data_IF_173127162049
#
_entry.id   IF_173127162049
#
_cell.length_a   1.000
_cell.length_b   1.000
_cell.length_c   1.000
_cell.angle_alpha   90.00
_cell.angle_beta   90.00
_cell.angle_gamma   90.00
#
_symmetry.space_group_name_H-M   'P 1'
#
loop_
_entity.id
_entity.type
_entity.pdbx_description
1 polymer ?
#
# COMPACT_ATOMS: atom_id res chain seq x y z
N UNK A 1 -3.82 -5.53 -21.63
CA UNK A 1 -3.14 -5.36 -22.33
C UNK A 1 -1.88 -4.18 -22.09
N UNK A 2 -1.76 -3.98 -21.39
CA UNK A 2 -0.33 -3.35 -20.75
C UNK A 2 0.67 -3.95 -20.85
N UNK A 3 0.71 -5.39 -19.93
CA UNK A 3 1.81 -6.11 -20.53
C UNK A 3 2.87 -6.47 -21.21
N UNK A 4 1.86 -6.42 -22.31
CA UNK A 4 3.16 -6.62 -23.72
C UNK A 4 3.97 -5.32 -24.20
N UNK A 5 3.19 -4.44 -23.96
CA UNK A 5 3.70 -2.89 -24.26
C UNK A 5 4.99 -2.84 -23.37
N UNK A 6 5.13 -2.87 -21.60
CA UNK A 6 6.11 -3.28 -20.95
C UNK A 6 7.74 -4.19 -22.13
N UNK A 7 6.66 -5.32 -21.94
CA UNK A 7 7.79 -6.27 -21.84
C UNK A 7 8.21 -5.87 -23.53
N UNK A 8 7.69 -5.45 -24.90
CA UNK A 8 7.98 -5.03 -26.56
C UNK A 8 9.17 -3.62 -25.48
N UNK A 9 8.89 -3.02 -25.59
CA UNK A 9 10.00 -1.85 -24.82
C UNK A 9 10.78 -2.31 -24.08
N UNK A 10 10.91 -3.39 -23.43
CA UNK A 10 12.13 -3.52 -22.48
C UNK A 10 12.92 -4.68 -23.51
N UNK A 11 12.26 -5.00 -24.34
CA UNK A 11 12.83 -6.28 -25.42
C UNK A 11 13.85 -5.37 -26.60
N UNK A 12 12.87 -4.27 -27.08
CA UNK A 12 13.83 -3.51 -27.88
C UNK A 12 14.84 -3.09 -27.13
N UNK A 13 14.93 -2.36 -25.94
CA UNK A 13 15.92 -1.40 -25.01
C UNK A 13 16.79 -2.53 -24.79
N UNK A 14 16.49 -4.00 -24.89
CA UNK A 14 18.05 -4.69 -24.61
C UNK A 14 18.68 -5.58 -25.91
N UNK A 15 17.90 -5.25 -26.60
CA UNK A 15 18.49 -5.82 -28.45
C UNK A 15 19.09 -4.73 -28.71
N UNK A 16 19.11 -3.36 -28.42
CA UNK A 16 19.45 -1.88 -29.22
C UNK A 16 20.85 -2.09 -29.11
N UNK A 17 21.80 -1.54 -29.99
CA UNK A 17 23.53 -1.81 -29.78
C UNK A 17 23.76 -0.31 -28.67
N UNK A 18 22.68 0.64 -28.03
CA UNK A 18 22.89 1.52 -28.15
C UNK A 18 21.77 1.78 -26.63
N UNK A 19 21.96 1.02 -25.16
CA UNK A 19 20.80 1.08 -24.11
C UNK A 19 20.60 2.51 -24.07
N UNK A 20 21.29 3.23 -23.43
CA UNK A 20 21.08 4.79 -23.54
C UNK A 20 20.18 5.15 -23.91
N UNK A 21 20.91 5.02 -25.77
CA UNK A 21 19.85 5.78 -26.95
C UNK A 21 18.35 5.69 -26.87
N UNK A 22 18.38 3.87 -26.61
CA UNK A 22 16.87 3.40 -26.38
C UNK A 22 16.00 3.66 -25.35
N UNK A 23 17.14 4.04 -24.40
CA UNK A 23 16.24 4.27 -22.91
C UNK A 23 15.86 5.55 -23.30
N UNK A 24 16.36 6.55 -23.83
CA UNK A 24 15.70 7.63 -24.59
C UNK A 24 14.53 7.82 -25.52
N UNK A 25 14.78 6.86 -26.17
CA UNK A 25 13.55 6.82 -27.55
C UNK A 25 12.49 5.97 -26.50
N UNK A 26 12.11 5.27 -25.86
CA UNK A 26 10.99 4.63 -24.86
C UNK A 26 10.58 5.46 -23.91
N UNK A 27 11.49 6.32 -23.27
CA UNK A 27 10.89 7.01 -22.54
C UNK A 27 9.77 8.22 -22.39
N UNK A 28 9.27 8.74 -23.53
CA UNK A 28 8.18 9.31 -23.70
C UNK A 28 6.95 8.30 -23.85
N UNK A 29 7.05 7.05 -23.74
CA UNK A 29 5.72 5.98 -23.85
C UNK A 29 5.79 5.16 -22.63
N UNK A 30 6.68 5.07 -21.32
CA UNK A 30 6.48 4.28 -20.40
C UNK A 30 5.79 4.47 -19.13
N UNK A 31 5.10 3.67 -18.55
CA UNK A 31 3.82 3.65 -17.65
C UNK A 31 4.59 3.88 -16.19
N UNK A 32 4.12 3.96 -15.35
CA UNK A 32 4.86 4.31 -14.03
C UNK A 32 4.81 3.35 -13.07
N UNK A 33 6.00 3.23 -12.47
CA UNK A 33 6.56 1.93 -11.88
C UNK A 33 5.32 0.87 -11.16
N UNK A 34 4.79 1.42 -10.75
CA UNK A 34 3.12 0.45 -10.08
C UNK A 34 2.48 0.63 -11.46
N UNK A 35 2.26 0.92 -12.54
CA UNK A 35 1.41 0.39 -13.17
C UNK A 35 1.02 -0.53 -13.93
N UNK A 36 2.07 -1.67 -13.92
CA UNK A 36 2.08 -3.00 -14.23
C UNK A 36 1.27 -4.17 -13.13
N UNK A 37 1.21 -3.48 -11.64
CA UNK A 37 1.17 -4.51 -10.66
C UNK A 37 -0.53 -4.05 -10.49
N UNK A 38 -0.84 -2.93 -10.26
CA UNK A 38 -2.16 -2.27 -10.44
C UNK A 38 -3.27 -2.86 -11.79
N UNK A 39 -2.74 -2.51 -13.18
CA UNK A 39 -3.58 -2.82 -13.90
C UNK A 39 -3.40 -4.80 -14.06
N UNK A 40 -2.44 -5.44 -13.66
CA UNK A 40 -2.30 -7.15 -13.78
C UNK A 40 -3.30 -7.74 -12.70
N UNK A 41 -3.81 -9.08 -13.77
CA UNK A 41 -4.78 -9.94 -13.01
C UNK A 41 -4.19 -10.78 -12.00
N UNK A 42 -4.89 -10.79 -10.62
CA UNK A 42 -3.93 -11.39 -9.27
C UNK A 42 -3.27 -12.90 -9.92
N UNK A 43 -2.16 -13.22 -9.15
CA UNK A 43 -1.52 -14.26 -10.17
C UNK A 43 -2.88 -15.56 -9.56
N UNK A 44 -2.80 -16.41 -10.58
CA UNK A 44 -3.71 -17.91 -10.16
C UNK A 44 -2.92 -18.53 -9.45
N UNK A 45 -2.97 -18.83 -7.98
CA UNK A 45 -2.90 -19.91 -6.44
C UNK A 45 -3.04 -20.94 -7.71
N UNK A 46 -2.20 -21.96 -7.06
CA UNK A 46 -2.55 -23.16 -6.97
C UNK A 46 -2.93 -23.46 -6.08
N UNK A 47 -3.94 -22.65 -4.92
CA UNK A 47 -4.39 -23.30 -3.69
C UNK A 47 -5.24 -22.03 -3.30
N UNK A 48 -6.20 -21.74 -3.16
CA UNK A 48 -6.71 -20.70 -2.73
C UNK A 48 -6.84 -20.03 -1.16
N UNK A 49 -6.03 -19.04 -1.17
CA UNK A 49 -6.09 -18.71 0.25
C UNK A 49 -6.71 -18.68 1.15
N UNK A 50 -7.24 -19.12 2.42
CA UNK A 50 -8.25 -19.02 3.66
C UNK A 50 -8.35 -17.44 3.47
N UNK A 51 -9.42 -17.35 3.23
CA UNK A 51 -10.48 -15.95 3.35
C UNK A 51 -10.87 -15.99 5.00
N UNK A 52 -10.97 -14.65 5.02
CA UNK A 52 -11.40 -14.21 6.35
C UNK A 52 -13.06 -15.17 6.50
N UNK A 53 -12.78 -15.85 7.57
CA UNK A 53 -14.44 -16.13 7.87
C UNK A 53 -15.59 -15.33 7.87
N UNK A 54 -16.32 -15.33 7.18
CA UNK A 54 -17.35 -14.08 6.92
C UNK A 54 -18.40 -14.75 7.71
N UNK A 55 -18.64 -13.92 8.31
CA UNK A 55 -20.04 -15.17 9.59
C UNK A 55 -21.50 -14.83 8.93
N UNK A 56 -21.76 -14.51 7.01
CA UNK A 56 -22.76 -15.33 6.52
C UNK A 56 -22.36 -16.33 5.53
N UNK A 57 -21.70 -17.18 6.13
CA UNK A 57 -21.24 -18.70 5.80
C UNK A 57 -22.05 -19.41 6.30
N UNK A 58 -22.93 -18.92 7.47
CA UNK A 58 -23.80 -19.98 8.31
C UNK A 58 -25.25 -19.74 7.27
N UNK A 59 -25.08 -18.21 6.04
CA UNK A 59 -26.48 -18.31 5.17
C UNK A 59 -26.71 -19.63 4.08
N UNK A 60 -27.77 -20.15 3.99
CA UNK A 60 -28.40 -21.42 3.54
C UNK A 60 -27.92 -20.59 1.47
N UNK A 61 -28.21 -19.23 1.80
CA UNK A 61 -27.72 -18.97 -0.03
C UNK A 61 -26.54 -19.56 -0.45
N UNK A 62 -25.05 -19.12 0.67
CA UNK A 62 -23.61 -19.36 0.21
C UNK A 62 -23.55 -21.11 0.68
N UNK A 63 -24.38 -21.87 1.31
CA UNK A 63 -24.16 -23.51 0.76
C UNK A 63 -24.88 -23.44 0.14
N UNK A 64 -25.99 -23.06 -0.55
CA UNK A 64 -26.34 -23.69 -2.02
C UNK A 64 -25.24 -22.95 -3.18
N UNK A 65 -24.87 -22.05 -3.35
CA UNK A 65 -23.59 -21.83 -4.36
C UNK A 65 -22.30 -22.58 -3.90
N UNK A 66 -22.03 -23.11 -2.72
CA UNK A 66 -20.88 -24.22 -3.09
C UNK A 66 -21.07 -25.78 -3.28
N UNK A 67 -22.44 -25.98 -3.56
CA UNK A 67 -22.89 -27.26 -4.15
C UNK A 67 -22.68 -26.77 -5.85
N UNK A 68 -22.65 -25.44 -6.51
CA UNK A 68 -22.09 -25.48 -8.03
C UNK A 68 -20.80 -25.25 -8.04
N UNK A 69 -19.89 -24.75 -7.14
CA UNK A 69 -18.87 -24.44 -7.33
C UNK A 69 -17.70 -25.26 -6.64
N UNK A 70 -16.44 -25.97 -7.00
CA UNK A 70 -16.04 -27.00 -6.69
C UNK A 70 -14.97 -26.72 -5.79
N UNK A 71 -15.22 -25.42 -4.78
CA UNK A 71 -14.37 -25.08 -3.70
C UNK A 71 -14.82 -25.59 -2.45
N UNK A 72 -13.86 -26.09 -1.85
CA UNK A 72 -13.64 -27.29 -0.46
C UNK A 72 -13.92 -26.10 1.01
N UNK A 73 -15.06 -26.48 1.37
CA UNK A 73 -15.49 -25.34 2.46
C UNK A 73 -14.27 -25.44 3.26
N UNK A 74 -13.95 -23.96 3.77
CA UNK A 74 -12.94 -24.03 5.23
C UNK A 74 -13.29 -24.33 6.07
N UNK A 75 -12.54 -25.84 7.14
CA UNK A 75 -13.35 -26.46 7.81
C UNK A 75 -12.06 -25.84 8.65
N UNK A 76 -12.35 -25.48 10.06
CA UNK A 76 -11.81 -25.37 11.21
C UNK A 76 -12.44 -26.34 12.07
N UNK A 77 -11.38 -26.91 13.15
CA UNK A 77 -11.45 -27.85 14.16
C UNK A 77 -12.08 -26.91 15.51
N UNK A 78 -12.69 -27.24 16.32
CA UNK A 78 -13.60 -26.22 17.43
C UNK A 78 -12.42 -26.79 18.45
N UNK A 79 -11.16 -27.29 18.23
CA UNK A 79 -9.91 -27.46 19.07
C UNK A 79 -10.51 -27.04 20.64
N UNK A 80 -11.08 -28.44 21.24
CA UNK A 80 -11.51 -28.13 22.44
C UNK A 80 -10.74 -28.29 23.65
N UNK A 81 -9.96 -29.43 23.32
CA UNK A 81 -8.85 -29.55 23.92
C UNK A 81 -7.47 -28.61 24.05
N UNK A 82 -7.94 -27.20 22.94
CA UNK A 82 -7.16 -26.40 23.69
C UNK A 82 -7.31 -25.31 24.51
N UNK A 83 -6.75 -24.88 26.14
CA UNK A 83 -7.47 -23.95 26.64
C UNK A 83 -7.61 -22.72 26.18
N UNK A 84 -6.63 -22.45 25.49
CA UNK A 84 -6.48 -20.82 25.35
C UNK A 84 -8.15 -20.94 24.34
N UNK A 85 -8.04 -21.86 23.31
CA UNK A 85 -9.55 -21.50 22.75
C UNK A 85 -10.60 -22.30 23.53
N UNK A 86 -10.54 -22.95 23.93
CA UNK A 86 -11.73 -23.12 25.19
C UNK A 86 -12.40 -22.81 26.24
N UNK A 87 -11.09 -22.22 26.38
CA UNK A 87 -11.52 -21.52 28.06
C UNK A 87 -11.48 -19.81 27.83
N UNK A 88 -10.89 -19.48 27.04
CA UNK A 88 -10.92 -17.92 27.00
C UNK A 88 -12.29 -17.14 25.79
N UNK A 89 -13.02 -16.48 25.89
CA UNK A 89 -14.00 -15.79 25.49
C UNK A 89 -12.99 -15.29 24.36
N UNK A 90 -13.80 -15.02 23.00
CA UNK A 90 -13.15 -14.69 21.53
C UNK A 90 -12.48 -13.16 21.76
N UNK A 91 -13.23 -12.04 22.34
CA UNK A 91 -12.72 -11.10 22.88
C UNK A 91 -11.58 -10.96 23.47
N UNK A 92 -11.42 -11.70 24.74
CA UNK A 92 -9.73 -11.89 25.25
C UNK A 92 -9.04 -12.42 24.14
N UNK A 93 -9.22 -13.53 23.37
CA UNK A 93 -8.19 -14.24 22.21
C UNK A 93 -7.72 -13.14 21.76
N UNK A 94 -8.68 -12.00 21.12
CA UNK A 94 -8.42 -11.00 20.12
C UNK A 94 -7.86 -10.19 20.86
N UNK A 95 -7.56 -9.80 22.19
CA UNK A 95 -6.36 -8.80 22.85
C UNK A 95 -5.26 -9.61 22.99
N UNK A 96 -5.29 -10.61 23.39
CA UNK A 96 -4.08 -11.57 23.56
C UNK A 96 -3.36 -11.52 21.82
N UNK A 97 -4.41 -11.59 20.74
CA UNK A 97 -3.52 -12.19 19.46
C UNK A 97 -2.85 -10.09 19.18
N UNK A 98 -3.89 -9.08 20.09
CA UNK A 98 -2.83 -7.81 19.18
C UNK A 98 -1.24 -7.62 20.33
N UNK A 99 -2.07 -8.42 21.68
CA UNK A 99 -0.33 -8.25 22.09
C UNK A 99 0.65 -9.09 21.74
N UNK A 100 0.53 -9.75 21.20
CA UNK A 100 1.34 -10.93 20.06
C UNK A 100 2.15 -10.10 19.25
N UNK A 101 0.93 -9.74 18.20
CA UNK A 101 0.94 -9.20 17.25
C UNK A 101 0.95 -7.87 16.26
N UNK A 102 0.40 -7.13 17.09
CA UNK A 102 0.10 -5.94 16.71
C UNK A 102 1.01 -4.72 17.34
N UNK A 103 1.33 -3.71 17.56
CA UNK A 103 1.78 -2.76 17.96
C UNK A 103 3.63 -2.51 17.03
N UNK A 104 3.51 -3.27 16.16
CA UNK A 104 4.53 -2.96 15.36
C UNK A 104 4.86 -2.17 13.96
N UNK A 105 6.09 -1.29 13.82
CA UNK A 105 6.10 -0.89 12.34
C UNK A 105 6.97 -1.93 11.86
N UNK A 106 6.31 -2.44 10.78
CA UNK A 106 6.97 -3.50 9.88
C UNK A 106 7.49 -2.81 8.68
N UNK A 107 8.96 -3.01 8.41
CA UNK A 107 10.07 -2.15 7.05
C UNK A 107 9.88 -3.52 6.09
N UNK A 108 9.65 -3.42 4.86
CA UNK A 108 9.41 -4.35 3.85
C UNK A 108 10.51 -3.89 2.90
N UNK A 109 11.08 -4.91 2.56
CA UNK A 109 11.98 -4.64 1.15
C UNK A 109 12.24 -5.91 0.64
N UNK A 110 12.62 -5.67 -0.57
CA UNK A 110 12.99 -6.57 -1.47
C UNK A 110 14.46 -6.66 -2.68
N UNK A 111 15.01 -7.61 -2.51
CA UNK A 111 16.57 -7.01 -3.65
C UNK A 111 15.89 -6.32 -4.80
N UNK A 112 15.16 -6.95 -5.60
CA UNK A 112 14.86 -6.77 -6.63
C UNK A 112 13.74 -6.73 -7.06
N UNK A 113 12.87 -6.55 -8.23
CA UNK A 113 11.38 -6.97 -8.94
C UNK A 113 11.49 -8.36 -8.62
N UNK A 114 10.22 -9.02 -8.41
CA UNK A 114 9.88 -10.35 -8.21
C UNK A 114 11.05 -11.57 -7.45
N UNK A 115 11.97 -10.98 -6.33
CA UNK A 115 12.50 -11.41 -5.21
C UNK A 115 11.58 -11.67 -4.20
N UNK A 116 12.09 -12.06 -3.30
CA UNK A 116 11.52 -12.70 -2.28
C UNK A 116 11.55 -11.29 -1.58
N UNK A 117 10.05 -10.96 -0.60
CA UNK A 117 9.99 -10.13 0.05
C UNK A 117 10.45 -10.48 1.72
N UNK A 118 11.15 -9.64 2.37
CA UNK A 118 11.92 -9.52 3.44
C UNK A 118 11.18 -8.06 4.12
N UNK A 119 11.47 -9.07 5.55
CA UNK A 119 10.33 -7.85 6.83
C UNK A 119 11.36 -7.95 8.04
N UNK A 120 11.35 -6.93 8.78
CA UNK A 120 12.56 -6.44 9.91
C UNK A 120 11.48 -5.32 10.85
N UNK A 121 11.44 -5.57 12.28
CA UNK A 121 10.72 -5.18 13.41
C UNK A 121 11.53 -3.90 13.20
N UNK A 122 10.78 -2.68 13.70
CA UNK A 122 11.45 -1.28 13.89
C UNK A 122 12.37 -1.27 15.10
N UNK A 123 12.87 -1.35 15.86
CA UNK A 123 13.46 -0.43 16.87
C UNK A 123 13.16 0.52 17.27
N UNK A 124 13.13 1.57 16.57
CA UNK A 124 12.74 2.94 17.27
C UNK A 124 11.32 3.59 16.28
N UNK A 125 10.13 2.76 16.88
CA UNK A 125 8.84 2.86 15.85
C UNK A 125 8.10 4.51 16.65
N UNK A 126 8.22 5.01 17.39
CA UNK A 126 7.69 6.26 18.01
C UNK A 126 8.71 7.29 17.15
N UNK A 127 9.70 7.14 16.60
CA UNK A 127 10.23 8.05 15.93
C UNK A 127 9.83 7.69 13.99
N UNK A 128 9.29 7.13 14.32
CA UNK A 128 8.69 6.47 12.63
C UNK A 128 8.17 7.93 11.93
N UNK A 129 7.49 8.85 12.51
CA UNK A 129 7.31 10.47 12.34
C UNK A 129 8.19 11.35 12.16
N UNK A 130 9.48 11.12 12.56
CA UNK A 130 10.28 12.13 12.87
C UNK A 130 11.28 12.43 11.56
N UNK A 131 11.61 13.78 11.19
CA UNK A 131 11.82 13.86 9.94
C UNK A 131 13.20 13.66 9.39
N UNK A 132 14.23 13.27 10.85
CA UNK A 132 15.62 13.31 9.99
C UNK A 132 16.68 11.83 10.55
N UNK A 133 15.58 10.54 10.91
CA UNK A 133 16.29 9.74 11.75
C UNK A 133 15.57 8.23 10.79
N UNK A 134 14.96 8.15 10.30
CA UNK A 134 14.45 7.50 9.68
C UNK A 134 14.72 6.43 8.77
N UNK A 135 15.97 6.69 8.42
CA UNK A 135 16.96 5.87 7.10
C UNK A 135 17.71 5.06 7.84
N UNK A 136 18.06 5.60 9.16
CA UNK A 136 18.96 4.45 9.82
C UNK A 136 18.62 3.21 10.27
N UNK A 137 17.13 2.94 10.60
CA UNK A 137 16.57 1.96 10.68
C UNK A 137 17.00 0.55 9.51
N UNK A 138 16.97 0.99 8.33
CA UNK A 138 17.18 0.34 7.06
C UNK A 138 18.10 -0.05 7.14
N UNK A 139 19.63 0.28 7.75
CA UNK A 139 20.71 -0.12 7.00
C UNK A 139 21.42 -1.52 7.31
N UNK A 140 20.52 -2.32 8.45
CA UNK A 140 20.76 -3.33 9.34
C UNK A 140 19.68 -4.52 8.42
N UNK A 141 20.25 -5.09 7.39
CA UNK A 141 19.78 -6.24 7.29
C UNK A 141 21.34 -6.75 6.16
N UNK A 142 22.46 -7.58 6.50
CA UNK A 142 23.28 -8.36 6.08
C UNK A 142 23.06 -9.60 7.04
N UNK A 143 21.87 -9.60 7.67
CA UNK A 143 21.73 -10.88 8.63
C UNK A 143 19.74 -11.17 7.54
N UNK A 144 20.10 -12.69 7.52
CA UNK A 144 18.69 -13.16 7.51
C UNK A 144 17.78 -13.12 8.25
N UNK A 145 16.38 -12.53 8.42
CA UNK A 145 15.69 -12.38 9.31
C UNK A 145 14.94 -14.18 9.03
N UNK A 146 15.21 -14.93 9.47
CA UNK A 146 14.56 -16.33 10.03
C UNK A 146 12.95 -15.81 10.41
N UNK A 147 12.03 -16.46 9.29
CA UNK A 147 10.36 -16.02 9.65
C UNK A 147 10.33 -17.09 10.77
N UNK A 148 10.96 -18.28 11.26
CA UNK A 148 10.92 -19.21 12.56
C UNK A 148 12.07 -18.81 13.48
N UNK A 149 11.71 -18.55 14.68
CA UNK A 149 12.76 -18.46 15.59
C UNK A 149 13.60 -20.09 15.92
N UNK A 150 14.85 -20.22 15.30
CA UNK A 150 15.29 -20.65 15.74
C UNK A 150 16.41 -20.91 16.72
N UNK A 151 16.85 -21.44 17.62
CA UNK A 151 17.49 -20.94 18.82
C UNK A 151 18.59 -19.65 18.52
N UNK A 152 19.57 -20.22 17.41
CA UNK A 152 20.64 -19.15 17.13
C UNK A 152 20.19 -17.77 16.23
N UNK A 153 19.01 -17.94 16.40
CA UNK A 153 18.03 -16.23 15.31
C UNK A 153 17.60 -15.37 16.49
N UNK A 154 18.32 -14.46 17.83
CA UNK A 154 17.05 -13.83 18.41
C UNK A 154 16.22 -12.79 17.37
N UNK A 155 16.77 -12.96 16.17
CA UNK A 155 15.87 -11.51 14.78
C UNK A 155 14.95 -12.03 14.14
N UNK A 156 14.21 -13.46 14.74
CA UNK A 156 13.32 -13.97 14.16
C UNK A 156 11.73 -13.36 14.88
N UNK A 157 11.09 -13.02 13.86
CA UNK A 157 9.62 -11.76 14.41
C UNK A 157 9.01 -12.25 15.04
N UNK A 158 9.15 -13.45 15.51
CA UNK A 158 7.31 -14.17 16.29
C UNK A 158 6.42 -14.12 15.53
N UNK A 159 6.05 -13.34 13.99
CA UNK A 159 5.06 -13.43 13.40
C UNK A 159 4.07 -14.41 13.06
N UNK A 160 5.13 -15.30 12.70
CA UNK A 160 4.59 -16.42 12.16
C UNK A 160 4.17 -18.02 13.18
N UNK A 161 4.96 -18.05 13.87
CA UNK A 161 4.44 -18.98 14.77
C UNK A 161 3.16 -19.11 14.98
N UNK A 162 2.57 -18.25 15.62
CA UNK A 162 1.17 -18.26 16.81
C UNK A 162 0.57 -18.47 15.51
N UNK A 163 0.79 -17.65 14.12
CA UNK A 163 -0.60 -18.59 12.75
C UNK A 163 -0.18 -19.20 12.40
N UNK A 164 0.95 -20.09 12.18
CA UNK A 164 1.02 -22.09 12.01
C UNK A 164 0.43 -22.60 12.74
N UNK A 165 -0.27 -22.69 13.93
CA UNK A 165 -0.19 -23.34 14.98
C UNK A 165 -1.65 -24.41 14.07
N UNK A 166 -2.81 -23.51 13.98
CA UNK A 166 -3.83 -24.58 13.69
C UNK A 166 -4.97 -23.34 13.08
N UNK A 167 -5.61 -23.50 12.45
CA UNK A 167 -6.65 -23.09 11.38
C UNK A 167 -7.19 -21.62 12.15
N UNK A 168 -7.66 -22.92 13.26
CA UNK A 168 -8.59 -21.76 13.95
C UNK A 168 -7.81 -20.28 14.82
N UNK A 169 -7.05 -20.47 15.14
CA UNK A 169 -6.07 -19.09 15.83
C UNK A 169 -5.60 -18.24 14.36
N UNK A 170 -5.10 -18.87 13.26
CA UNK A 170 -5.17 -18.42 12.07
C UNK A 170 -6.42 -17.39 11.30
N UNK A 171 -7.24 -18.19 11.80
CA UNK A 171 -8.81 -17.31 11.18
C UNK A 171 -9.10 -16.26 12.08
N UNK A 172 -8.96 -15.84 13.49
CA UNK A 172 -9.09 -15.21 14.56
C UNK A 172 -7.77 -14.09 14.54
N UNK A 173 -6.50 -14.62 14.43
CA UNK A 173 -5.52 -13.53 14.37
C UNK A 173 -4.96 -13.00 12.85
N UNK A 174 -5.14 -13.81 12.01
CA UNK A 174 -5.05 -12.90 10.77
C UNK A 174 -5.12 -11.58 10.49
N UNK A 175 -6.13 -11.14 10.67
CA UNK A 175 -6.88 -9.61 11.16
C UNK A 175 -6.14 -8.84 11.98
N UNK A 176 -5.59 -9.17 12.83
CA UNK A 176 -4.93 -8.17 13.65
C UNK A 176 -3.59 -8.42 13.18
N UNK A 177 -3.01 -9.09 12.27
CA UNK A 177 -1.49 -9.27 11.84
C UNK A 177 -1.64 -8.04 11.00
N UNK A 178 -2.52 -7.56 10.28
CA UNK A 178 -2.80 -6.37 9.20
C UNK A 178 -3.10 -5.33 9.88
N UNK A 179 -4.12 -5.44 10.76
CA UNK A 179 -4.76 -4.14 11.33
C UNK A 179 -4.24 -3.40 12.35
N UNK A 180 -3.52 -3.86 13.37
CA UNK A 180 -2.78 -3.42 14.57
C UNK A 180 -1.35 -2.96 14.49
N UNK A 181 -0.53 -3.17 12.88
CA UNK A 181 0.54 -2.80 12.79
C UNK A 181 0.57 -1.87 11.93
N UNK A 182 1.95 -1.29 11.65
CA UNK A 182 2.23 -0.55 10.78
C UNK A 182 3.59 -1.17 9.73
N UNK A 183 2.89 -1.06 8.09
CA UNK A 183 3.67 -1.60 7.08
C UNK A 183 4.30 0.04 6.44
N UNK A 184 5.73 -0.64 6.24
CA UNK A 184 6.31 0.49 5.82
C UNK A 184 6.99 -0.08 4.47
N UNK A 185 7.03 0.62 3.06
CA UNK A 185 7.95 0.28 2.12
C UNK A 185 8.97 1.22 1.48
N UNK A 186 10.31 0.38 1.40
CA UNK A 186 11.03 1.68 1.17
C UNK A 186 10.99 1.69 -0.63
N UNK A 187 10.54 1.00 -1.27
CA UNK A 187 9.97 0.13 -2.65
C UNK A 187 8.77 -0.14 -3.09
N UNK A 188 8.73 1.02 -4.51
CA UNK A 188 7.80 0.85 -5.32
C UNK A 188 7.31 -0.95 -5.65
N UNK A 189 7.75 -1.51 -6.13
CA UNK A 189 8.14 -2.92 -6.41
C UNK A 189 8.11 -3.92 -5.37
N UNK A 190 8.14 -3.79 -3.85
CA UNK A 190 8.12 -4.59 -3.38
C UNK A 190 6.71 -4.23 -2.42
N UNK A 191 6.22 -2.80 -2.40
CA UNK A 191 5.09 -2.94 -1.81
C UNK A 191 3.95 -3.26 -2.41
N UNK A 192 3.88 -3.00 -4.31
CA UNK A 192 2.12 -3.78 -4.65
C UNK A 192 2.65 -5.02 -5.18
N UNK A 193 3.76 -5.76 -5.52
CA UNK A 193 4.03 -7.20 -4.90
C UNK A 193 3.42 -7.56 -4.33
N UNK A 194 3.71 -6.79 -2.69
CA UNK A 194 3.15 -7.43 -1.80
C UNK A 194 1.73 -7.71 -2.03
N UNK A 195 1.01 -6.32 -2.14
CA UNK A 195 -0.34 -5.62 -1.80
C UNK A 195 -1.20 -6.47 -3.06
N UNK A 196 -0.78 -6.18 -4.28
CA UNK A 196 -1.59 -7.33 -5.29
C UNK A 196 -1.28 -8.51 -5.62
N UNK A 197 -0.04 -9.25 -5.33
CA UNK A 197 -0.06 -10.18 -6.09
C UNK A 197 0.12 -11.65 -4.68
N UNK A 198 0.84 -10.95 -3.67
CA UNK A 198 0.95 -11.71 -2.41
C UNK A 198 -0.07 -11.61 -1.71
N UNK A 199 -0.96 -10.53 -1.07
CA UNK A 199 -2.37 -10.00 -0.15
C UNK A 199 -3.45 -10.36 -0.85
N UNK A 200 -4.52 -11.84 -0.57
CA UNK A 200 -5.87 -11.69 -0.62
C UNK A 200 -6.31 -10.50 -1.20
N UNK A 201 -6.98 -10.08 -1.92
CA UNK A 201 -7.77 -9.23 -2.57
C UNK A 201 -8.82 -8.61 -0.82
N UNK A 202 -9.24 -9.77 -0.50
CA UNK A 202 -10.09 -9.75 1.09
C UNK A 202 -9.78 -9.44 2.08
N UNK A 203 -8.37 -9.12 2.13
CA UNK A 203 -7.21 -8.58 3.13
C UNK A 203 -7.43 -7.18 3.03
N UNK A 204 -7.18 -6.68 1.91
CA UNK A 204 -7.16 -5.52 1.41
C UNK A 204 -7.56 -4.45 2.89
N UNK A 205 -8.58 -5.04 2.64
CA UNK A 205 -9.47 -3.59 4.09
C UNK A 205 -9.42 -3.77 5.63
N UNK A 206 -8.53 -4.79 5.95
CA UNK A 206 -7.50 -4.80 7.34
C UNK A 206 -6.70 -3.96 7.17
N UNK A 207 -5.66 -3.64 6.38
CA UNK A 207 -4.86 -2.45 6.49
C UNK A 207 -4.74 -1.25 7.44
N UNK A 208 -4.96 -0.77 8.67
CA UNK A 208 -4.97 0.83 8.79
C UNK A 208 -3.93 1.44 8.99
N UNK A 209 -2.61 1.38 8.80
CA UNK A 209 -1.46 2.27 8.91
C UNK A 209 -0.54 2.01 7.64
N UNK A 210 -0.44 2.47 7.01
CA UNK A 210 0.40 2.27 5.66
C UNK A 210 0.97 3.89 4.82
N UNK A 211 2.71 3.32 5.01
CA UNK A 211 3.92 4.20 4.79
C UNK A 211 4.50 3.66 3.53
N UNK A 212 4.27 4.38 2.54
CA UNK A 212 5.08 3.98 1.23
C UNK A 212 6.32 5.19 0.64
N UNK A 213 7.26 4.82 0.52
CA UNK A 213 8.39 5.58 0.06
C UNK A 213 8.72 5.14 -1.31
N UNK A 214 7.40 6.33 -2.49
CA UNK A 214 7.42 5.95 -3.62
C UNK A 214 8.70 7.20 -4.85
N UNK A 215 9.17 6.38 -5.59
CA UNK A 215 10.02 6.86 -6.08
C UNK A 215 9.66 6.95 -8.02
N UNK A 216 9.41 8.16 -7.79
CA UNK A 216 8.60 8.74 -9.27
C UNK A 216 9.79 9.24 -10.29
N UNK A 217 9.85 8.18 -11.49
CA UNK A 217 10.81 8.64 -12.10
C UNK A 217 10.48 10.06 -13.41
N UNK A 218 8.72 10.12 -13.70
CA UNK A 218 8.52 10.78 -14.33
C UNK A 218 7.11 11.07 -14.18
N UNK A 219 7.03 12.31 -14.64
CA UNK A 219 5.67 13.00 -14.49
C UNK A 219 4.24 12.13 -14.74
N UNK A 220 3.11 12.51 -13.96
CA UNK A 220 2.00 11.57 -14.36
C UNK A 220 1.21 11.91 -15.58
N UNK A 221 1.50 13.50 -16.23
CA UNK A 221 0.97 13.77 -17.02
C UNK A 221 1.93 14.10 -18.58
N UNK A 222 3.01 13.03 -18.25
CA UNK A 222 3.84 12.81 -19.21
C UNK A 222 2.82 11.67 -20.95
N UNK A 223 2.35 10.99 -20.23
CA UNK A 223 1.41 10.38 -21.52
C UNK A 223 0.37 9.64 -20.84
N UNK A 224 -0.50 9.43 -21.93
CA UNK A 224 -2.08 8.80 -21.62
C UNK A 224 -1.70 7.45 -20.06
N UNK A 225 -0.54 6.80 -20.49
CA UNK A 225 -0.42 5.41 -19.73
C UNK A 225 -0.05 5.71 -18.14
N UNK A 226 0.73 7.04 -18.02
CA UNK A 226 1.33 7.28 -17.29
C UNK A 226 0.57 8.17 -16.43
N UNK A 227 -0.66 8.90 -17.39
CA UNK A 227 -1.64 9.43 -16.43
C UNK A 227 -3.16 8.33 -16.15
N UNK A 228 -3.24 7.01 -16.35
CA UNK A 228 -4.08 6.43 -16.40
C UNK A 228 -3.11 5.03 -15.03
N UNK A 229 -2.06 5.18 -14.79
CA UNK A 229 -1.45 4.31 -13.91
C UNK A 229 -1.40 5.45 -12.77
N UNK A 230 -1.21 6.71 -12.36
CA UNK A 230 -1.70 7.24 -11.71
C UNK A 230 -3.03 7.71 -10.96
N UNK A 231 -3.91 7.49 -11.91
CA UNK A 231 -5.26 7.54 -11.23
C UNK A 231 -5.58 6.02 -10.98
N UNK A 232 -5.22 4.86 -11.06
CA UNK A 232 -5.19 3.69 -10.72
C UNK A 232 -4.72 3.83 -9.32
N UNK A 233 -3.47 4.08 -8.91
CA UNK A 233 -2.93 4.31 -7.50
C UNK A 233 -3.88 4.85 -6.58
N UNK A 234 -4.73 5.80 -7.08
CA UNK A 234 -5.32 6.32 -6.24
C UNK A 234 -6.68 5.97 -5.89
N UNK A 235 -7.06 5.39 -6.94
CA UNK A 235 -8.15 4.47 -7.28
C UNK A 235 -7.82 3.46 -6.18
N UNK A 236 -6.87 2.69 -6.05
CA UNK A 236 -6.86 1.65 -5.49
C UNK A 236 -6.54 1.67 -3.96
N UNK A 237 -5.86 3.10 -3.47
CA UNK A 237 -6.17 3.62 -2.12
C UNK A 237 -8.06 3.96 -1.93
N UNK A 238 -8.63 4.58 -2.54
CA UNK A 238 -9.93 4.53 -1.96
C UNK A 238 -10.62 3.30 -2.13
N UNK A 239 -10.52 2.69 -2.95
CA UNK A 239 -11.60 1.51 -3.15
C UNK A 239 -11.17 0.41 -2.66
N UNK A 240 -9.78 -0.40 -2.90
CA UNK A 240 -9.40 -1.89 -2.26
C UNK A 240 -9.07 -1.80 -1.29
N UNK A 241 -8.32 -0.56 -0.60
CA UNK A 241 -7.63 -0.51 1.02
C UNK A 241 -8.31 0.75 1.56
N UNK A 242 -9.95 0.36 1.66
CA UNK A 242 -11.07 0.82 2.69
C UNK A 242 -10.67 1.05 3.69
N UNK A 243 -9.57 0.30 4.32
CA UNK A 243 -9.29 0.06 5.48
C UNK A 243 -8.63 1.03 6.23
N UNK A 244 -8.36 1.97 5.26
CA UNK A 244 -6.88 2.86 6.12
C UNK A 244 -7.28 3.90 6.74
N UNK A 245 -6.76 4.43 7.67
CA UNK A 245 -6.92 5.33 8.55
C UNK A 245 -5.72 6.17 8.45
N UNK A 246 -4.67 5.42 8.08
CA UNK A 246 -3.19 6.08 8.20
C UNK A 246 -2.72 5.97 6.80
N UNK A 247 -2.64 6.56 6.02
CA UNK A 247 -1.81 6.54 4.33
C UNK A 247 -0.92 7.67 4.59
N UNK A 248 0.64 7.52 4.58
CA UNK A 248 1.88 8.60 4.65
C UNK A 248 2.19 8.25 3.39
N UNK A 249 2.59 8.81 2.18
CA UNK A 249 3.34 8.56 1.03
C UNK A 249 4.25 9.87 1.07
N UNK A 250 5.58 9.34 0.86
CA UNK A 250 6.96 9.93 0.64
C UNK A 250 7.21 10.00 -0.77
N UNK A 251 6.93 10.87 -1.51
CA UNK A 251 6.76 11.42 -3.25
C UNK A 251 8.50 11.64 -3.38
N UNK A 252 8.88 10.93 -3.42
CA UNK A 252 10.37 10.75 -4.15
C UNK A 252 10.40 11.24 -5.51
N UNK A 253 10.56 12.53 -6.23
CA UNK A 253 10.36 13.06 -7.42
C UNK A 253 11.57 13.35 -7.60
N UNK A 254 11.89 12.88 -9.26
CA UNK A 254 12.98 12.32 -9.74
C UNK A 254 13.39 13.70 -10.88
N UNK A 255 14.40 14.01 -11.33
CA UNK A 255 14.47 14.90 -12.33
C UNK A 255 14.34 14.08 -13.45
N UNK A 256 13.91 14.58 -14.89
CA UNK A 256 12.74 16.01 -14.81
C UNK A 256 11.94 16.25 -14.54
N UNK A 257 11.07 15.21 -13.26
CA UNK A 257 9.72 15.38 -12.95
C UNK A 257 9.49 17.04 -12.15
N UNK A 258 10.52 17.16 -11.36
CA UNK A 258 10.94 18.39 -10.86
C UNK A 258 10.47 19.52 -11.13
N UNK A 259 11.63 19.58 -12.23
CA UNK A 259 11.37 21.03 -13.44
C UNK A 259 10.30 20.88 -14.00
N UNK A 260 9.35 19.80 -14.78
CA UNK A 260 8.24 20.27 -15.15
C UNK A 260 6.90 20.90 -14.12
N UNK A 261 7.42 20.38 -12.57
CA UNK A 261 5.95 20.69 -11.34
C UNK A 261 6.43 22.11 -11.62
N UNK A 262 7.95 22.81 -11.52
CA UNK A 262 8.53 23.90 -11.07
C UNK A 262 7.58 24.98 -12.60
N UNK A 263 7.66 24.24 -13.84
CA UNK A 263 7.03 24.97 -14.85
C UNK A 263 5.95 24.91 -15.21
N UNK A 264 5.00 24.11 -14.36
CA UNK A 264 3.77 24.23 -14.84
C UNK A 264 2.86 25.22 -13.63
N UNK A 265 2.26 26.28 -14.06
CA UNK A 265 1.61 27.01 -12.89
C UNK A 265 0.37 26.07 -12.65
N UNK A 266 0.08 26.53 -11.39
CA UNK A 266 -0.49 26.04 -9.90
C UNK A 266 -2.12 25.89 -10.61
N UNK A 267 -2.51 26.31 -11.53
CA UNK A 267 -3.87 26.73 -11.88
C UNK A 267 -4.34 25.13 -12.94
N UNK A 268 -3.00 25.03 -13.73
CA UNK A 268 -3.13 23.71 -14.70
C UNK A 268 -2.76 22.50 -14.13
N UNK A 269 -2.38 22.31 -12.91
CA UNK A 269 -2.03 21.27 -12.22
C UNK A 269 -2.93 20.04 -12.12
N UNK A 270 -4.16 20.79 -12.24
CA UNK A 270 -5.53 19.72 -11.59
C UNK A 270 -5.75 18.40 -12.22
N UNK A 271 -4.94 18.22 -13.17
CA UNK A 271 -4.87 16.98 -14.08
C UNK A 271 -4.24 15.34 -13.19
N UNK A 272 -2.86 16.01 -12.76
CA UNK A 272 -2.34 15.36 -11.75
C UNK A 272 -2.90 15.60 -10.10
N UNK A 273 -2.95 16.35 -9.93
CA UNK A 273 -3.25 16.76 -8.60
C UNK A 273 -4.98 16.54 -7.60
N UNK A 274 -5.40 16.45 -8.81
CA UNK A 274 -6.87 15.84 -8.71
C UNK A 274 -7.43 14.87 -8.27
N UNK A 275 -6.68 13.76 -8.78
CA UNK A 275 -6.68 11.95 -8.21
C UNK A 275 -6.21 11.84 -6.62
N UNK A 276 -5.25 12.86 -6.38
CA UNK A 276 -5.19 12.53 -4.71
C UNK A 276 -6.12 13.35 -4.05
N UNK A 277 -6.52 14.73 -4.11
CA UNK A 277 -7.12 15.53 -3.62
C UNK A 277 -8.50 14.69 -3.85
N UNK A 278 -9.22 13.97 -4.55
CA UNK A 278 -9.88 13.29 -4.58
C UNK A 278 -10.32 12.16 -3.27
N UNK A 279 -9.36 11.41 -3.52
CA UNK A 279 -8.74 10.15 -2.68
C UNK A 279 -8.73 10.47 -1.35
N UNK A 280 -8.22 11.74 -0.99
CA UNK A 280 -7.31 12.05 0.31
C UNK A 280 -8.97 12.71 0.91
N UNK A 281 -10.04 13.41 0.29
CA UNK A 281 -11.17 14.04 1.28
C UNK A 281 -11.77 12.65 0.98
N UNK A 282 -12.23 11.58 -0.15
CA UNK A 282 -13.49 10.66 0.16
C UNK A 282 -13.36 9.84 1.13
N UNK A 283 -11.21 9.48 1.26
CA UNK A 283 -11.19 8.88 2.22
C UNK A 283 -11.24 9.30 3.70
N UNK A 284 -11.28 10.57 3.94
CA UNK A 284 -11.51 11.77 4.97
C UNK A 284 -12.88 11.66 5.16
N UNK A 285 -13.52 11.82 4.40
CA UNK A 285 -15.26 11.94 4.94
C UNK A 285 -15.53 10.72 5.04
N UNK A 286 -15.61 9.34 4.47
CA UNK A 286 -16.01 7.99 4.57
C UNK A 286 -15.22 7.24 6.24
N UNK A 287 -14.05 7.93 6.62
CA UNK A 287 -13.42 6.82 7.76
C UNK A 287 -12.70 7.84 8.29
N UNK A 288 -12.27 8.93 8.22
CA UNK A 288 -11.70 9.93 9.18
C UNK A 288 -9.96 9.23 8.76
N UNK A 289 -9.99 8.69 7.34
CA UNK A 289 -8.29 8.78 7.19
C UNK A 289 -7.80 9.75 6.77
N UNK A 290 -6.54 9.92 7.65
CA UNK A 290 -5.65 11.00 7.47
C UNK A 290 -4.20 10.61 6.31
N UNK A 291 -4.51 11.42 5.09
CA UNK A 291 -4.10 11.09 4.18
C UNK A 291 -2.70 12.05 4.06
N UNK A 292 -1.08 11.36 3.82
CA UNK A 292 -0.08 12.71 4.22
C UNK A 292 0.73 12.36 3.34
N UNK A 293 1.06 13.46 2.66
CA UNK A 293 2.23 13.53 1.21
C UNK A 293 3.29 14.16 1.79
N UNK A 294 4.72 13.74 1.59
CA UNK A 294 5.74 14.19 2.00
C UNK A 294 6.71 14.30 0.51
N UNK A 295 7.15 15.86 0.40
CA UNK A 295 7.80 16.08 -0.95
C UNK A 295 9.41 17.07 -0.14
N UNK A 296 10.21 16.52 -0.48
CA UNK A 296 11.36 17.19 -0.31
C UNK A 296 11.72 17.56 1.30
N UNK A 297 10.83 16.21 2.41
CA UNK A 297 10.63 16.92 4.03
C UNK A 297 9.25 17.45 4.20
N UNK A 298 8.73 17.95 3.09
CA UNK A 298 7.70 18.79 3.41
C UNK A 298 6.08 18.21 3.41
N UNK A 299 5.66 18.09 4.61
CA UNK A 299 4.54 17.61 4.79
C UNK A 299 3.49 18.03 4.34
N UNK A 300 2.27 17.78 3.46
CA UNK A 300 1.00 17.96 2.40
C UNK A 300 -0.18 17.68 3.18
N UNK A 301 -1.06 17.80 3.90
CA UNK A 301 -2.20 16.91 4.22
C UNK A 301 -3.98 18.03 3.38
N UNK A 302 -4.17 16.87 2.20
CA UNK A 302 -4.84 17.54 1.26
C UNK A 302 -6.37 18.00 2.18
N UNK A 303 -6.67 17.02 2.91
CA UNK A 303 -7.82 17.22 3.48
C UNK A 303 -8.22 18.49 4.48
N UNK A 304 -6.86 18.69 4.94
CA UNK A 304 -6.54 20.40 5.87
C UNK A 304 -6.67 21.28 5.20
N UNK A 305 -6.17 21.10 3.78
CA UNK A 305 -5.82 22.19 3.08
C UNK A 305 -7.43 23.17 2.40
N UNK A 306 -7.62 21.34 2.26
CA UNK A 306 -9.41 21.32 1.75
C UNK A 306 -10.36 22.52 2.71
N UNK A 307 -10.05 21.83 3.79
CA UNK A 307 -11.02 23.05 4.66
C UNK A 307 -10.65 24.54 5.00
N UNK A 308 -9.24 24.66 5.21
CA UNK A 308 -8.85 26.13 5.27
C UNK A 308 -9.17 26.74 4.06
N UNK A 309 -9.52 25.98 2.41
CA UNK A 309 -9.82 27.00 1.49
C UNK A 309 -11.83 27.19 1.75
N UNK A 310 -12.13 26.08 2.54
CA UNK A 310 -14.12 26.00 2.75
C UNK A 310 -14.09 27.56 3.60
N UNK A 311 -13.14 27.51 4.80
CA UNK A 311 -13.19 28.70 5.98
C UNK A 311 -13.03 30.01 5.14
N UNK A 312 -12.27 29.72 3.97
CA UNK A 312 -12.19 31.38 3.11
C UNK A 312 -12.87 31.27 2.42
N UNK A 313 -13.34 30.74 1.40
CA UNK A 313 -14.13 31.48 0.21
C UNK A 313 -15.73 30.73 0.56
N UNK A 314 -16.33 30.52 1.44
CA UNK A 314 -17.46 30.12 1.95
C UNK A 314 -18.53 29.47 1.22
N UNK A 315 -18.36 29.15 0.01
CA UNK A 315 -19.15 28.69 -1.04
C UNK A 315 -19.51 27.56 -1.06
N UNK A 316 -20.60 26.95 -1.62
CA UNK A 316 -21.12 25.54 -1.61
C UNK A 316 -20.62 24.38 -2.88
N UNK A 317 -19.99 25.22 -3.71
CA UNK A 317 -19.53 24.86 -5.01
C UNK A 317 -18.39 23.92 -4.90
N UNK A 318 -18.54 22.75 -4.82
CA UNK A 318 -17.46 21.52 -4.12
C UNK A 318 -16.48 21.15 -5.62
N UNK A 319 -16.70 21.53 -6.47
CA UNK A 319 -16.05 21.24 -7.89
C UNK A 319 -15.05 22.72 -8.17
N UNK A 320 -15.34 23.68 -7.92
CA UNK A 320 -14.79 24.64 -7.77
C UNK A 320 -13.65 24.91 -6.20
N UNK A 321 -14.58 24.40 -5.27
CA UNK A 321 -13.82 24.38 -3.67
C UNK A 321 -12.49 23.28 -4.30
N UNK A 322 -12.61 22.07 -5.18
CA UNK A 322 -11.52 20.71 -5.63
C UNK A 322 -10.88 21.34 -5.97
N UNK A 323 -11.22 22.56 -7.17
CA UNK A 323 -10.01 23.02 -8.36
C UNK A 323 -9.30 23.82 -6.79
N UNK A 324 -9.41 24.48 -6.52
CA UNK A 324 -8.98 25.83 -5.45
C UNK A 324 -7.69 25.44 -4.57
N UNK A 325 -8.43 23.80 -4.24
CA UNK A 325 -7.88 22.44 -3.38
C UNK A 325 -6.27 22.19 -4.63
N UNK A 326 -6.66 21.87 -5.14
CA UNK A 326 -5.93 21.23 -6.37
C UNK A 326 -4.49 22.32 -6.80
N UNK A 327 -5.18 23.36 -6.92
CA UNK A 327 -4.00 24.64 -7.09
C UNK A 327 -3.23 24.82 -5.52
N UNK A 328 -3.36 24.95 -4.77
CA UNK A 328 -3.21 25.34 -3.41
C UNK A 328 -2.03 23.78 -3.14
N UNK A 329 -2.55 22.72 -3.21
CA UNK A 329 -1.64 21.59 -3.47
C UNK A 329 -0.73 21.42 -4.07
N UNK A 330 -0.83 22.17 -5.75
CA UNK A 330 0.32 22.22 -6.26
C UNK A 330 1.07 23.08 -5.65
N UNK A 331 1.53 24.27 -5.17
CA UNK A 331 2.03 25.33 -4.98
C UNK A 331 3.23 24.88 -3.89
N UNK A 332 2.28 24.30 -3.00
CA UNK A 332 3.33 23.70 -1.77
C UNK A 332 3.88 23.01 -1.98
N UNK A 333 3.00 22.27 -2.91
CA UNK A 333 4.31 20.92 -3.62
C UNK A 333 5.80 21.51 -4.50
N UNK A 334 5.29 22.15 -4.69
CA UNK A 334 6.43 23.15 -6.13
C UNK A 334 7.18 23.81 -5.02
N UNK A 335 6.93 24.87 -4.39
CA UNK A 335 7.35 25.51 -3.26
C UNK A 335 8.39 24.41 -2.96
N UNK A 336 7.97 23.06 -2.28
CA UNK A 336 8.91 22.10 -1.45
C UNK A 336 9.97 21.90 -2.22
N UNK A 337 10.03 21.55 -3.65
CA UNK A 337 10.75 21.12 -4.48
C UNK A 337 12.61 22.11 -4.27
N UNK A 338 12.59 23.62 -3.77
CA UNK A 338 13.11 24.94 -3.97
C UNK A 338 12.38 26.18 -4.43
#
# INVERSE_FOLDING_TARGET
MAYWGDIALKTWVNISPSSQWANRQVEPYLGLPFGGYLQGAPPRRQRALTGPLDPSQNSIWHRMQIFSSLDTEQRTDEQTECAFLSKLPYDVRLIIYEMVLGGNVLHLSAQKPGSRIVHYVCKQPDKIAEQDLHHTCSDYSNGRPSSAPREHYPQATGLLPLLVTCRRIYSEAIGTLYSANTFEFTQNFAAFSLLKYIIPSQRLPCFRHLRLHMRIPRHPSLNSRATRDWQNLWAFFRDEMSGLQNLYLELQMLQPMEEQIQATEDNDAERWIKPIVVMALDAYRRRGCKVELETRRVRHEPAILYKGIVQTNGGNDEDMLVGLTCASLHEHIRLSLG
#
